data_IF_519481998893
#
_entry.id   IF_519481998893
#
_cell.length_a   1.000
_cell.length_b   1.000
_cell.length_c   1.000
_cell.angle_alpha   90.00
_cell.angle_beta   90.00
_cell.angle_gamma   90.00
#
_symmetry.space_group_name_H-M   'P 1'
#
loop_
_entity.id
_entity.type
_entity.pdbx_description
1 polymer ?
#
# COMPACT_ATOMS: atom_id res chain seq x y z
N UNK A 1 -20.95 -7.23 -13.01
CA UNK A 1 -20.28 -5.78 -12.72
C UNK A 1 -19.26 -6.15 -13.53
N UNK A 2 -19.06 -4.63 -14.23
CA UNK A 2 -18.10 -4.52 -15.04
C UNK A 2 -16.78 -3.68 -14.38
N UNK A 3 -15.18 -4.53 -14.66
CA UNK A 3 -14.20 -4.16 -13.39
C UNK A 3 -13.53 -2.98 -13.40
N UNK A 4 -13.88 -2.16 -13.01
CA UNK A 4 -13.52 -0.56 -13.14
C UNK A 4 -12.05 -0.37 -13.89
N UNK A 5 -10.92 -1.37 -13.80
CA UNK A 5 -10.06 -1.27 -14.61
C UNK A 5 -10.64 -1.41 -16.33
N UNK A 6 -10.89 -2.23 -16.57
CA UNK A 6 -11.59 -2.18 -17.77
C UNK A 6 -12.32 -0.75 -18.04
N UNK A 7 -13.18 -0.01 -17.46
CA UNK A 7 -13.87 0.53 -17.96
C UNK A 7 -12.69 1.83 -18.12
N UNK A 8 -11.54 2.00 -17.08
CA UNK A 8 -10.46 2.65 -17.10
C UNK A 8 -9.68 2.82 -18.79
N UNK A 9 -9.37 1.11 -18.98
CA UNK A 9 -7.92 0.88 -19.63
C UNK A 9 -9.28 1.43 -21.47
N UNK A 10 -10.13 1.06 -21.32
CA UNK A 10 -11.04 1.37 -22.78
C UNK A 10 -10.94 2.53 -23.06
N UNK A 11 -11.34 3.46 -22.16
CA UNK A 11 -11.45 5.08 -22.46
C UNK A 11 -10.66 5.88 -21.85
N UNK A 12 -9.41 4.90 -21.84
CA UNK A 12 -8.07 5.48 -21.57
C UNK A 12 -7.50 5.37 -22.83
N UNK A 13 -7.69 3.95 -23.35
CA UNK A 13 -7.67 3.19 -24.85
C UNK A 13 -7.88 4.39 -26.16
N UNK A 14 -9.41 4.87 -26.16
CA UNK A 14 -10.08 5.34 -26.45
C UNK A 14 -9.28 7.05 -26.59
N UNK A 15 -9.09 7.27 -25.94
CA UNK A 15 -8.82 8.71 -25.89
C UNK A 15 -7.18 8.94 -26.55
N UNK A 16 -6.47 7.89 -26.00
CA UNK A 16 -4.84 7.94 -26.55
C UNK A 16 -5.43 7.85 -28.07
N UNK A 17 -6.19 7.30 -28.80
CA UNK A 17 -6.25 7.35 -30.48
C UNK A 17 -6.99 8.34 -30.70
N UNK A 18 -7.95 8.80 -30.19
CA UNK A 18 -8.49 10.16 -30.69
C UNK A 18 -7.44 11.07 -30.80
N UNK A 19 -6.85 11.41 -29.66
CA UNK A 19 -6.03 12.72 -29.25
C UNK A 19 -4.36 12.77 -30.14
N UNK A 20 -4.16 11.27 -30.12
CA UNK A 20 -3.05 11.20 -30.55
C UNK A 20 -2.03 11.36 -29.24
N UNK A 21 -2.01 10.86 -28.42
CA UNK A 21 -1.25 10.63 -26.97
C UNK A 21 0.29 10.26 -27.54
N UNK A 22 1.37 10.85 -27.11
CA UNK A 22 2.73 10.33 -27.20
C UNK A 22 3.02 9.93 -25.63
N UNK A 23 2.58 10.02 -24.93
CA UNK A 23 3.22 9.64 -23.40
C UNK A 23 2.16 10.59 -22.67
N UNK A 24 2.66 9.56 -21.42
CA UNK A 24 0.83 9.59 -19.84
C UNK A 24 2.11 9.94 -19.00
N UNK A 25 1.93 10.75 -18.12
CA UNK A 25 2.50 10.71 -16.42
C UNK A 25 0.97 10.14 -15.61
N UNK A 26 1.33 9.30 -15.31
CA UNK A 26 0.13 8.95 -13.94
C UNK A 26 0.93 8.74 -12.50
N UNK A 27 0.23 9.07 -11.50
CA UNK A 27 0.16 8.37 -10.13
C UNK A 27 0.31 6.79 -9.55
N UNK A 28 1.34 6.59 -9.13
CA UNK A 28 1.86 5.50 -8.74
C UNK A 28 1.53 3.81 -10.00
N UNK A 29 0.92 3.99 -10.25
CA UNK A 29 0.59 2.68 -11.82
C UNK A 29 -0.24 1.64 -11.33
N UNK A 30 -0.58 1.46 -9.56
CA UNK A 30 -0.96 0.28 -9.13
C UNK A 30 -2.29 0.37 -8.53
N UNK A 31 -2.91 1.34 -8.34
CA UNK A 31 -4.54 1.32 -7.92
C UNK A 31 -5.49 1.00 -9.22
N UNK A 32 -6.54 0.65 -9.16
CA UNK A 32 -7.44 0.01 -10.33
C UNK A 32 -7.75 1.42 -10.72
N UNK A 33 -7.79 3.02 -10.82
CA UNK A 33 -7.90 3.51 -12.22
C UNK A 33 -6.43 4.16 -12.75
N UNK A 34 -5.45 3.66 -11.70
CA UNK A 34 -3.85 4.32 -12.46
C UNK A 34 -3.42 2.81 -13.09
N UNK A 35 -3.68 1.93 -12.66
CA UNK A 35 -3.73 0.64 -13.35
C UNK A 35 -4.43 -0.05 -14.77
N UNK A 36 -5.49 1.03 -14.50
CA UNK A 36 -6.32 0.65 -16.16
C UNK A 36 -5.64 1.75 -17.05
N UNK A 37 -5.08 3.07 -16.73
CA UNK A 37 -4.03 4.26 -17.82
C UNK A 37 -2.95 3.41 -18.11
N UNK A 38 -1.92 2.57 -16.71
CA UNK A 38 -0.87 1.97 -17.37
C UNK A 38 -0.85 0.98 -18.65
N UNK A 39 -1.96 -0.12 -18.19
CA UNK A 39 -2.52 -0.96 -19.21
C UNK A 39 -2.61 -0.50 -20.64
N UNK A 40 -3.33 0.34 -20.63
CA UNK A 40 -3.42 1.17 -22.22
C UNK A 40 -2.27 1.99 -22.62
N UNK A 41 -1.38 2.31 -21.55
CA UNK A 41 -0.51 2.53 -22.17
C UNK A 41 0.88 1.50 -23.04
N UNK A 42 0.60 0.44 -21.99
CA UNK A 42 1.36 -0.71 -22.71
C UNK A 42 0.85 -1.57 -23.85
N UNK A 43 -0.47 -1.57 -23.96
CA UNK A 43 -1.30 -2.29 -24.94
C UNK A 43 -1.00 -1.12 -26.00
N UNK A 44 -1.08 -0.37 -26.41
CA UNK A 44 -0.60 1.08 -27.57
C UNK A 44 0.36 1.50 -27.67
N UNK A 45 1.71 0.97 -26.87
CA UNK A 45 3.13 1.23 -26.89
C UNK A 45 3.27 2.60 -27.02
N UNK A 46 2.79 3.13 -25.61
CA UNK A 46 2.58 4.67 -25.28
C UNK A 46 3.42 4.40 -24.10
N UNK A 47 4.46 5.57 -24.29
CA UNK A 47 5.69 5.98 -23.07
C UNK A 47 5.23 6.51 -22.09
N UNK A 48 5.25 5.85 -20.75
CA UNK A 48 4.14 6.50 -19.50
C UNK A 48 5.14 6.58 -18.18
N UNK A 49 4.91 7.79 -17.65
CA UNK A 49 5.82 7.67 -16.03
C UNK A 49 5.00 7.39 -14.80
N UNK A 50 5.06 6.69 -14.14
CA UNK A 50 4.75 6.46 -12.79
C UNK A 50 5.03 7.69 -11.71
N UNK A 51 4.63 8.07 -10.99
CA UNK A 51 5.03 9.20 -9.93
C UNK A 51 4.43 8.61 -8.40
N UNK A 52 5.15 8.69 -7.40
CA UNK A 52 4.99 8.39 -6.29
C UNK A 52 5.59 9.47 -5.66
N UNK A 53 5.16 9.82 -4.09
CA UNK A 53 5.67 11.22 -3.16
C UNK A 53 6.79 10.06 -2.36
N UNK A 54 7.50 10.45 -1.94
CA UNK A 54 8.16 9.53 -1.05
C UNK A 54 7.78 10.60 0.57
N UNK A 55 8.40 9.61 1.52
CA UNK A 55 8.21 10.44 3.03
C UNK A 55 9.23 11.81 3.37
N UNK A 56 10.05 12.17 2.43
CA UNK A 56 10.75 13.42 2.84
C UNK A 56 10.61 14.05 1.69
N UNK A 57 9.40 14.18 1.07
CA UNK A 57 9.04 15.20 0.57
C UNK A 57 9.34 15.00 -1.34
N UNK A 58 10.02 14.17 -1.65
CA UNK A 58 11.17 13.42 -2.49
C UNK A 58 9.47 13.61 -3.57
N UNK A 59 9.72 12.66 -5.06
CA UNK A 59 9.11 12.07 -5.79
C UNK A 59 10.19 11.22 -6.46
N UNK A 60 9.41 9.78 -6.22
CA UNK A 60 9.68 8.78 -6.79
C UNK A 60 9.19 8.86 -7.98
N UNK A 61 9.85 8.82 -9.79
CA UNK A 61 9.79 8.22 -11.21
C UNK A 61 9.97 7.73 -11.75
N UNK A 62 9.20 6.31 -12.09
CA UNK A 62 9.29 5.16 -12.68
C UNK A 62 8.86 5.01 -14.13
N UNK A 63 10.16 5.32 -15.76
CA UNK A 63 9.15 5.12 -16.12
C UNK A 63 8.84 3.73 -16.77
N UNK A 64 7.95 3.34 -17.40
CA UNK A 64 7.17 2.24 -18.01
C UNK A 64 6.80 1.22 -16.89
N UNK A 65 7.07 1.78 -15.54
CA UNK A 65 6.75 0.43 -14.56
C UNK A 65 6.05 1.36 -13.40
N UNK A 66 5.30 0.16 -12.64
CA UNK A 66 4.94 1.12 -11.69
C UNK A 66 5.65 0.92 -10.41
N UNK A 67 4.74 2.78 -9.84
CA UNK A 67 5.86 2.76 -8.80
C UNK A 67 5.73 1.74 -7.25
N UNK A 68 6.58 1.33 -7.20
CA UNK A 68 6.95 0.11 -5.59
C UNK A 68 5.84 -1.11 -6.00
N UNK A 69 5.97 -1.54 -7.07
CA UNK A 69 5.21 -2.71 -7.37
C UNK A 69 6.58 -3.57 -6.85
N UNK A 70 6.05 -5.55 -7.03
CA UNK A 70 6.90 -6.05 -6.14
C UNK A 70 7.67 -6.77 -6.89
N UNK A 71 8.29 -6.51 -8.17
CA UNK A 71 9.82 -6.46 -9.19
C UNK A 71 10.39 -5.78 -8.46
N UNK A 72 10.37 -4.11 -8.36
CA UNK A 72 11.16 -3.42 -7.83
C UNK A 72 11.42 -3.43 -6.37
N UNK A 73 10.85 -3.59 -5.56
CA UNK A 73 11.02 -4.30 -3.99
C UNK A 73 12.30 -5.13 -3.84
N UNK A 74 11.68 -6.47 -5.04
CA UNK A 74 12.41 -7.89 -4.77
C UNK A 74 14.04 -7.18 -5.32
N UNK A 75 14.09 -6.53 -6.51
CA UNK A 75 15.60 -5.76 -6.93
C UNK A 75 16.54 -5.27 -5.59
N UNK A 76 15.63 -4.01 -5.16
CA UNK A 76 16.21 -3.26 -3.68
C UNK A 76 16.41 -4.50 -2.66
N UNK A 77 15.58 -5.20 -2.46
CA UNK A 77 15.59 -6.62 -1.37
C UNK A 77 17.29 -7.11 -1.77
N UNK A 78 17.15 -7.76 -3.15
CA UNK A 78 19.08 -8.11 -3.90
C UNK A 78 20.02 -6.94 -3.29
N UNK A 79 19.64 -6.32 -3.90
CA UNK A 79 20.75 -4.78 -3.62
C UNK A 79 21.15 -4.57 -2.10
N UNK A 80 20.24 -4.85 -1.19
CA UNK A 80 20.39 -4.33 0.21
C UNK A 80 21.32 -5.52 0.73
N UNK A 81 20.78 -6.89 0.71
CA UNK A 81 21.76 -8.10 0.40
C UNK A 81 22.84 -8.21 0.16
N UNK A 82 22.97 -8.13 -1.12
CA UNK A 82 24.53 -8.35 -1.49
C UNK A 82 25.87 -6.53 -1.69
N UNK A 83 25.06 -5.56 -0.93
CA UNK A 83 25.61 -4.66 -0.53
C UNK A 83 24.78 -4.08 0.61
N UNK A 84 25.06 -4.60 2.22
CA UNK A 84 24.68 -3.92 2.95
C UNK A 84 25.42 -2.72 3.60
N UNK A 85 24.25 -1.42 4.11
CA UNK A 85 24.53 -0.45 4.54
C UNK A 85 25.49 -0.63 5.72
N UNK A 86 26.72 0.21 5.46
CA UNK A 86 27.94 0.66 5.96
C UNK A 86 27.16 1.08 7.86
N UNK A 87 28.01 0.74 9.07
CA UNK A 87 27.50 0.61 9.64
C UNK A 87 26.86 2.33 10.38
N UNK A 88 27.61 3.04 10.32
CA UNK A 88 27.43 4.74 10.29
C UNK A 88 25.58 4.80 9.76
N UNK A 89 25.50 4.54 8.14
CA UNK A 89 24.47 4.52 7.27
C UNK A 89 23.17 3.63 8.34
N UNK A 90 23.29 2.67 8.60
CA UNK A 90 22.41 2.07 9.62
C UNK A 90 21.74 2.51 10.93
N UNK A 91 22.93 2.84 11.58
CA UNK A 91 22.87 3.68 12.30
C UNK A 91 22.22 4.92 12.18
N UNK A 92 22.35 6.10 11.66
CA UNK A 92 21.91 7.03 11.07
C UNK A 92 19.96 6.98 10.67
N UNK A 93 19.63 5.57 9.93
CA UNK A 93 18.64 5.44 9.49
C UNK A 93 17.48 4.99 10.26
N UNK A 94 18.50 4.15 11.57
CA UNK A 94 17.58 3.76 13.18
C UNK A 94 17.47 5.43 13.99
N UNK A 95 18.52 5.84 13.76
CA UNK A 95 18.13 7.13 14.56
C UNK A 95 16.77 8.09 14.12
N UNK A 96 16.97 7.98 13.21
CA UNK A 96 15.85 8.73 11.87
C UNK A 96 14.06 8.06 12.02
N UNK A 97 14.86 6.58 12.25
CA UNK A 97 13.29 5.86 12.56
C UNK A 97 12.66 5.90 14.13
N UNK A 98 14.15 5.65 14.80
CA UNK A 98 13.35 6.34 16.08
C UNK A 98 12.56 8.07 16.34
N UNK A 99 13.08 8.38 16.40
CA UNK A 99 12.87 10.05 15.91
C UNK A 99 11.29 10.41 15.64
N UNK A 100 11.33 9.85 14.59
CA UNK A 100 9.62 9.35 14.18
C UNK A 100 9.06 8.65 15.02
N UNK A 101 9.22 7.49 15.56
CA UNK A 101 8.09 6.66 16.46
C UNK A 101 7.97 7.64 17.79
N UNK A 102 9.14 8.38 18.49
CA UNK A 102 8.80 8.82 19.17
C UNK A 102 8.32 10.23 19.27
N UNK A 103 8.12 10.81 18.15
CA UNK A 103 6.98 11.96 18.15
C UNK A 103 7.93 13.35 17.71
N UNK A 104 9.30 13.02 17.50
CA UNK A 104 9.98 14.10 17.52
C UNK A 104 10.02 14.49 15.90
N UNK A 105 9.01 15.62 15.71
CA UNK A 105 9.12 16.59 14.65
C UNK A 105 9.77 16.07 13.31
N UNK A 106 9.27 14.68 12.85
CA UNK A 106 9.50 14.87 11.27
C UNK A 106 8.32 15.54 10.73
N UNK A 107 8.36 16.49 9.89
CA UNK A 107 7.25 16.93 8.82
C UNK A 107 6.74 15.59 8.16
N UNK A 108 6.34 14.71 8.61
CA UNK A 108 5.27 13.98 7.37
C UNK A 108 3.83 15.01 7.43
N UNK A 109 4.01 14.42 6.09
CA UNK A 109 3.19 15.01 5.43
C UNK A 109 1.33 14.70 5.61
N UNK A 110 1.18 13.78 6.67
CA UNK A 110 -0.44 13.12 6.86
C UNK A 110 0.79 12.49 8.73
N UNK A 111 0.08 12.95 9.46
CA UNK A 111 0.50 12.44 11.05
C UNK A 111 -0.97 11.72 11.56
N UNK A 112 -0.96 10.74 12.10
CA UNK A 112 -1.91 9.50 12.38
C UNK A 112 -2.14 9.52 14.05
N UNK A 113 -1.04 10.23 14.36
CA UNK A 113 -0.35 10.16 15.90
C UNK A 113 -1.85 10.97 16.58
N UNK A 114 -2.23 10.13 17.30
CA UNK A 114 -3.32 10.67 18.47
C UNK A 114 -2.35 11.11 19.55
N UNK A 115 -2.36 12.18 20.49
CA UNK A 115 -1.81 12.18 21.30
C UNK A 115 -2.20 11.45 22.93
N UNK A 116 -3.11 10.05 22.82
CA UNK A 116 -3.35 9.37 23.35
C UNK A 116 -2.39 8.45 24.28
N UNK A 117 -1.67 8.92 25.40
CA UNK A 117 -0.33 8.18 25.43
C UNK A 117 -1.12 7.05 26.57
N UNK A 118 -1.90 6.35 26.56
CA UNK A 118 -2.29 5.43 27.18
C UNK A 118 -2.25 4.32 26.01
N UNK A 119 -1.03 3.89 25.80
CA UNK A 119 -1.10 2.68 24.92
C UNK A 119 -0.89 1.36 26.03
N UNK A 120 -2.06 0.62 26.42
CA UNK A 120 -2.48 -0.65 26.54
C UNK A 120 -2.85 -2.12 25.63
N UNK A 121 -2.57 -3.10 25.80
CA UNK A 121 -2.90 -4.34 25.29
C UNK A 121 -4.27 -4.42 25.68
N UNK A 122 -5.27 -4.32 24.50
CA UNK A 122 -6.72 -4.59 25.03
C UNK A 122 -6.68 -6.43 24.81
N UNK A 123 -5.94 -6.93 24.31
CA UNK A 123 -6.46 -8.44 24.37
C UNK A 123 -6.26 -9.37 25.63
N UNK A 124 -7.12 -9.95 26.26
CA UNK A 124 -7.11 -10.63 27.47
C UNK A 124 -6.82 -12.16 27.80
N UNK A 125 -6.00 -12.63 26.85
CA UNK A 125 -5.48 -14.09 26.33
C UNK A 125 -4.06 -13.94 27.39
N UNK A 126 -3.61 -14.91 27.87
CA UNK A 126 -2.44 -14.76 28.60
C UNK A 126 -1.57 -15.84 27.65
N UNK A 127 -1.08 -16.00 26.47
CA UNK A 127 -0.47 -16.12 25.26
C UNK A 127 0.16 -15.32 24.71
N UNK A 128 0.45 -16.07 23.92
CA UNK A 128 2.04 -15.02 23.15
C UNK A 128 0.61 -13.91 22.41
N UNK A 129 1.24 -12.86 22.48
CA UNK A 129 0.38 -11.25 21.64
C UNK A 129 0.94 -10.82 20.53
N UNK A 130 -0.38 -10.88 19.99
CA UNK A 130 0.25 -10.66 18.29
C UNK A 130 -0.50 -9.62 17.56
N UNK A 131 0.08 -8.74 17.07
CA UNK A 131 -0.97 -7.72 16.35
C UNK A 131 -0.89 -7.72 14.97
N UNK A 132 -2.12 -7.71 14.29
CA UNK A 132 -2.58 -8.05 12.67
C UNK A 132 -2.91 -5.92 12.46
N UNK A 133 -2.02 -6.11 11.19
CA UNK A 133 -1.88 -4.74 10.87
C UNK A 133 -2.04 -4.85 9.30
N UNK A 134 -3.60 -5.10 8.60
CA UNK A 134 -3.92 -5.40 7.18
C UNK A 134 -4.06 -4.10 6.44
N UNK A 135 -3.75 -4.37 5.20
CA UNK A 135 -3.67 -3.06 4.16
C UNK A 135 -5.11 -2.36 4.13
N UNK A 136 -5.26 -1.23 3.56
CA UNK A 136 -6.54 -1.41 3.07
C UNK A 136 -6.96 -2.37 1.45
N UNK A 137 -7.76 -2.74 1.47
CA UNK A 137 -8.56 -3.52 -0.09
C UNK A 137 -7.68 -2.87 -1.58
N UNK A 138 -8.25 -1.80 -1.29
CA UNK A 138 -8.24 -0.51 -2.74
C UNK A 138 -6.62 -0.32 -3.00
N UNK A 139 -5.23 -1.14 -1.73
CA UNK A 139 -4.03 -1.17 -2.08
C UNK A 139 -3.60 -1.81 -2.93
N UNK A 140 -4.38 -3.19 -3.00
CA UNK A 140 -3.74 -4.27 -3.39
C UNK A 140 -4.49 -4.61 -4.49
N UNK A 141 -6.01 -4.71 -4.34
CA UNK A 141 -7.34 -5.00 -5.18
C UNK A 141 -6.56 -5.41 -6.17
N UNK A 142 -6.96 -6.32 -7.45
CA UNK A 142 -6.39 -5.98 -8.95
C UNK A 142 -4.92 -5.57 -9.35
N UNK A 143 -4.28 -5.91 -8.76
CA UNK A 143 -3.14 -6.10 -9.09
C UNK A 143 -2.09 -7.44 -8.99
N UNK A 144 -1.73 -7.56 -10.13
CA UNK A 144 -1.59 -9.23 -9.56
C UNK A 144 -0.30 -9.38 -9.61
N UNK A 145 0.64 -8.56 -8.64
CA UNK A 145 2.01 -8.78 -7.83
C UNK A 145 1.25 -9.19 -6.39
N UNK A 146 0.34 -8.37 -6.09
CA UNK A 146 -0.24 -8.39 -4.97
C UNK A 146 -1.53 -9.30 -4.70
N UNK A 147 -2.22 -9.96 -6.02
CA UNK A 147 -3.09 -10.71 -5.88
C UNK A 147 -3.09 -11.35 -3.99
N UNK A 148 -4.50 -11.14 -3.58
CA UNK A 148 -4.97 -11.95 -2.33
C UNK A 148 -5.36 -13.00 -2.51
N UNK A 149 -5.03 -14.21 -2.33
CA UNK A 149 -5.60 -15.54 -2.49
C UNK A 149 -7.03 -15.63 -1.82
N UNK A 150 -6.96 -14.88 -1.06
CA UNK A 150 -8.60 -14.95 0.00
C UNK A 150 -9.56 -14.15 -0.55
N UNK A 151 -10.69 -14.63 -0.70
CA UNK A 151 -12.08 -13.84 -0.92
C UNK A 151 -12.32 -12.26 -0.07
N UNK A 152 -12.24 -12.61 1.34
CA UNK A 152 -12.10 -11.83 2.49
C UNK A 152 -10.96 -11.59 3.38
N UNK A 153 -10.55 -10.96 4.23
CA UNK A 153 -9.84 -10.62 5.09
C UNK A 153 -9.94 -11.89 6.30
N UNK A 154 -11.64 -11.94 6.81
CA UNK A 154 -11.86 -12.85 7.76
C UNK A 154 -10.98 -14.67 7.24
N UNK A 155 -11.89 -15.37 6.19
CA UNK A 155 -10.81 -16.20 5.74
C UNK A 155 -9.40 -16.56 5.97
N UNK A 156 -8.59 -15.20 5.74
CA UNK A 156 -7.37 -15.24 5.89
C UNK A 156 -6.58 -15.04 7.06
N UNK A 157 -7.65 -14.58 8.04
CA UNK A 157 -7.26 -14.77 9.27
C UNK A 157 -7.57 -15.46 10.40
N UNK A 158 -8.60 -16.74 9.80
CA UNK A 158 -9.51 -18.36 10.20
C UNK A 158 -7.87 -19.16 9.63
N UNK A 159 -7.52 -18.78 8.47
CA UNK A 159 -6.10 -20.13 8.40
C UNK A 159 -5.23 -19.28 8.86
N UNK A 160 -4.80 -18.12 8.83
CA UNK A 160 -3.37 -17.96 10.08
C UNK A 160 -3.67 -17.90 11.25
N UNK A 161 -5.12 -18.22 12.30
CA UNK A 161 -4.83 -18.50 13.28
C UNK A 161 -4.56 -20.15 13.36
N UNK A 162 -5.28 -20.94 12.31
CA UNK A 162 -5.22 -22.09 12.46
C UNK A 162 -3.85 -22.76 11.97
N UNK A 163 -2.79 -22.08 10.71
CA UNK A 163 -1.82 -22.23 10.21
C UNK A 163 -0.38 -22.17 11.63
N UNK A 164 -0.99 -20.86 12.16
CA UNK A 164 -0.09 -20.62 13.54
C UNK A 164 -0.24 -21.25 15.07
N UNK A 165 -1.40 -21.40 15.06
CA UNK A 165 -1.89 -21.86 16.34
C UNK A 165 -2.24 -20.86 17.71
N UNK A 166 -2.29 -20.20 16.73
CA UNK A 166 -2.48 -18.89 17.82
C UNK A 166 -4.38 -18.62 17.86
N UNK A 167 -4.31 -18.41 18.94
CA UNK A 167 -5.77 -17.92 19.57
C UNK A 167 -5.92 -16.41 19.23
N UNK A 168 -7.66 -16.62 18.73
CA UNK A 168 -7.42 -14.91 18.60
C UNK A 168 -7.98 -14.39 19.55
N UNK A 169 -7.53 -14.46 21.05
CA UNK A 169 -8.05 -13.89 22.41
C UNK A 169 -6.67 -12.79 22.40
N UNK A 170 -5.75 -13.33 21.76
CA UNK A 170 -4.36 -12.69 22.35
C UNK A 170 -4.05 -11.93 20.90
N UNK A 171 -4.54 -11.77 19.99
CA UNK A 171 -4.87 -11.21 18.55
C UNK A 171 -5.41 -9.45 19.12
N UNK A 172 -4.84 -8.64 18.32
CA UNK A 172 -5.31 -7.53 18.24
C UNK A 172 -5.34 -6.93 17.01
N UNK A 173 -6.23 -6.76 16.29
CA UNK A 173 -6.23 -5.75 14.65
C UNK A 173 -6.45 -4.48 14.58
N UNK A 174 -5.44 -4.27 14.06
CA UNK A 174 -4.83 -2.93 13.79
C UNK A 174 -5.57 -2.19 12.49
N UNK A 175 -6.76 -2.00 12.19
CA UNK A 175 -7.12 -1.48 11.55
C UNK A 175 -6.68 -0.11 10.90
N UNK A 176 -6.61 -0.22 9.60
CA UNK A 176 -5.99 1.22 9.36
C UNK A 176 -6.68 2.88 9.65
N UNK A 177 -6.29 3.60 9.76
CA UNK A 177 -7.36 4.92 9.98
C UNK A 177 -8.46 4.93 8.74
N UNK A 178 -8.03 4.88 8.04
CA UNK A 178 -9.25 5.24 6.64
C UNK A 178 -10.14 3.89 6.39
N UNK A 179 -10.34 3.10 7.41
CA UNK A 179 -11.86 1.99 7.26
C UNK A 179 -12.62 2.54 8.35
N UNK A 180 -12.60 3.62 9.02
CA UNK A 180 -13.78 4.07 9.88
C UNK A 180 -13.99 5.56 9.24
N UNK A 181 -13.27 5.95 8.03
CA UNK A 181 -13.90 7.38 7.67
C UNK A 181 -14.29 7.12 6.15
N UNK A 182 -14.96 8.01 5.94
CA UNK A 182 -15.94 7.76 4.72
C UNK A 182 -15.29 8.32 3.77
N UNK A 183 -15.33 8.07 2.68
CA UNK A 183 -14.71 7.85 1.38
C UNK A 183 -15.53 8.75 0.20
N UNK A 184 -15.56 9.72 0.14
CA UNK A 184 -15.62 10.76 -0.87
C UNK A 184 -17.26 10.78 -0.37
N UNK A 185 -17.94 10.72 -1.54
CA UNK A 185 -19.78 10.97 -1.42
C UNK A 185 -20.70 9.98 -0.26
N UNK A 186 -19.55 8.26 0.13
CA UNK A 186 -20.34 7.45 0.52
C UNK A 186 -20.08 7.97 2.25
N UNK A 187 -21.50 7.93 3.01
CA UNK A 187 -21.55 8.53 4.30
C UNK A 187 -21.05 6.99 5.25
N UNK A 188 -21.09 6.15 4.79
CA UNK A 188 -20.97 4.60 5.37
C UNK A 188 -19.41 4.72 5.56
N UNK A 189 -19.45 3.84 6.97
CA UNK A 189 -17.87 3.53 7.12
C UNK A 189 -17.09 2.14 5.82
N UNK A 190 -15.97 2.60 5.80
CA UNK A 190 -15.13 1.67 4.68
C UNK A 190 -14.89 0.13 5.91
N UNK A 191 -15.29 0.41 6.87
CA UNK A 191 -15.10 -1.00 7.64
C UNK A 191 -16.15 -1.97 7.00
N UNK A 192 -17.25 -1.72 6.62
CA UNK A 192 -18.30 -2.69 5.46
C UNK A 192 -17.83 -3.09 4.70
N UNK A 193 -16.23 -2.09 4.03
CA UNK A 193 -15.95 -2.33 2.53
C UNK A 193 -15.14 -3.31 2.36
N UNK A 194 -14.10 -3.15 3.80
CA UNK A 194 -12.46 -4.12 4.20
C UNK A 194 -13.34 -5.18 5.09
#
# INVERSE_FOLDING_TARGET
FTNPINIIYENTTEWIKKNKIEGIITFNGRMDITQGITYACEKNDIPYITLERTRDHGILLKPNENCLGLKEINRLNKIFINKPLKYEQALLSAIELYNRISGNKLKEWRSFHDNNKNIYWPAKGNGQKVLITPSSRSEFEGHLDWEFGFFNYTDAFDELFDRLKISSENCVLRCHPNWTRPIGRIKESNALIH
#
